data_IF_423916627327
#
_entry.id   IF_423916627327
#
_cell.length_a   1.000
_cell.length_b   1.000
_cell.length_c   1.000
_cell.angle_alpha   90.00
_cell.angle_beta   90.00
_cell.angle_gamma   90.00
#
_symmetry.space_group_name_H-M   'P 1'
#
loop_
_entity.id
_entity.type
_entity.pdbx_description
1 polymer ?
#
# COMPACT_ATOMS: atom_id res chain seq x y z
N UNK A 1 -13.38 1.16 14.73
CA UNK A 1 -12.22 0.38 14.30
C UNK A 1 -12.16 1.54 13.12
N UNK A 2 -10.66 2.29 12.94
CA UNK A 2 -10.31 2.46 11.68
C UNK A 2 -10.18 1.55 10.35
N UNK A 3 -10.40 2.46 9.21
CA UNK A 3 -10.25 1.55 8.03
C UNK A 3 -8.18 1.22 7.52
N UNK A 4 -8.68 0.17 6.74
CA UNK A 4 -7.19 -0.27 6.82
C UNK A 4 -6.90 0.71 5.01
N UNK A 5 -5.96 0.74 4.62
CA UNK A 5 -5.55 1.27 3.28
C UNK A 5 -3.87 1.66 3.30
N UNK A 6 -3.54 1.57 1.82
CA UNK A 6 -2.52 1.56 1.52
C UNK A 6 -2.24 2.80 1.09
N UNK A 7 -0.84 3.10 1.56
CA UNK A 7 0.17 4.57 1.26
C UNK A 7 1.43 3.97 0.14
N UNK A 8 0.62 4.15 -1.44
CA UNK A 8 1.79 4.51 -1.95
C UNK A 8 2.60 5.10 -2.38
N UNK A 9 4.23 5.02 -1.86
CA UNK A 9 5.45 5.69 -2.40
C UNK A 9 6.27 5.60 -3.43
N UNK A 10 6.71 6.91 -3.91
CA UNK A 10 7.37 6.90 -4.86
C UNK A 10 9.59 6.27 -4.41
N UNK A 11 10.42 6.78 -5.38
CA UNK A 11 11.65 6.58 -5.13
C UNK A 11 12.08 7.14 -4.00
N UNK A 12 11.50 8.81 -3.95
CA UNK A 12 11.97 9.78 -2.90
C UNK A 12 11.30 9.58 -1.33
N UNK A 13 10.49 8.63 -1.15
CA UNK A 13 9.69 8.21 0.04
C UNK A 13 8.61 9.53 0.21
N UNK A 14 8.47 9.96 -1.09
CA UNK A 14 7.09 10.89 -1.00
C UNK A 14 5.66 9.81 -1.64
N UNK A 15 4.32 10.37 -0.95
CA UNK A 15 3.48 9.60 -1.30
C UNK A 15 2.62 10.12 -2.21
N UNK A 16 2.46 9.06 -3.36
CA UNK A 16 1.59 9.07 -4.76
C UNK A 16 0.69 9.27 -4.74
N UNK A 17 -0.25 8.17 -4.13
CA UNK A 17 -1.57 8.55 -3.81
C UNK A 17 -1.94 7.28 -2.45
N UNK A 18 -2.93 6.77 -2.42
CA UNK A 18 -3.78 6.24 -1.04
C UNK A 18 -4.64 5.41 -1.78
N UNK A 19 -5.01 3.66 -1.40
CA UNK A 19 -5.94 2.74 -2.25
C UNK A 19 -7.33 3.15 -1.56
N UNK A 20 -8.05 2.70 -1.73
CA UNK A 20 -9.34 2.95 -0.85
C UNK A 20 -9.51 2.09 0.28
N UNK A 21 -10.23 2.17 1.39
CA UNK A 21 -10.36 1.73 2.46
C UNK A 21 -11.28 0.24 2.48
N UNK A 22 -10.39 -0.59 3.45
CA UNK A 22 -10.73 -1.96 3.46
C UNK A 22 -11.46 -2.22 4.93
N UNK A 23 -12.09 -3.45 5.32
CA UNK A 23 -12.87 -3.30 6.20
C UNK A 23 -11.92 -4.25 7.24
N UNK A 24 -10.57 -4.85 6.68
CA UNK A 24 -9.74 -5.43 7.32
C UNK A 24 -8.43 -5.85 6.72
N UNK A 25 -7.90 -6.58 7.27
CA UNK A 25 -6.43 -6.57 6.65
C UNK A 25 -6.65 -7.20 5.75
N UNK A 26 -6.88 -8.52 5.70
CA UNK A 26 -6.76 -9.48 4.65
C UNK A 26 -7.42 -9.32 3.43
N UNK A 27 -8.30 -8.12 3.55
CA UNK A 27 -9.03 -7.38 2.30
C UNK A 27 -8.10 -7.02 2.01
N UNK A 28 -7.07 -5.66 2.15
CA UNK A 28 -5.88 -5.10 1.85
C UNK A 28 -5.15 -5.67 1.35
N UNK A 29 -4.88 -7.09 1.95
CA UNK A 29 -3.40 -7.83 1.19
C UNK A 29 -3.92 -8.57 -0.22
N UNK A 30 -5.38 -9.05 0.36
CA UNK A 30 -5.68 -9.69 -1.22
C UNK A 30 -5.73 -8.36 -2.31
N UNK A 31 -6.14 -7.39 -1.91
CA UNK A 31 -5.99 -5.96 -2.87
C UNK A 31 -4.37 -5.56 -3.54
N UNK A 32 -3.63 -6.20 -2.55
CA UNK A 32 -2.44 -5.91 -2.87
C UNK A 32 -1.11 -6.77 -3.61
N UNK A 33 -2.29 -7.93 -3.88
CA UNK A 33 -1.36 -8.82 -4.44
C UNK A 33 -2.15 -8.88 -6.16
N UNK A 34 -3.34 -8.41 -6.32
CA UNK A 34 -3.57 -8.46 -7.36
C UNK A 34 -3.60 -7.02 -8.02
N UNK A 35 -3.31 -5.84 -7.14
CA UNK A 35 -2.44 -4.36 -7.90
C UNK A 35 -1.21 -4.29 -8.05
N UNK A 36 -0.41 -5.14 -7.36
CA UNK A 36 0.80 -5.36 -7.11
C UNK A 36 1.71 -4.43 -8.67
N UNK A 37 1.17 -5.62 -9.78
CA UNK A 37 1.94 -5.03 -10.98
C UNK A 37 1.74 -3.53 -11.52
N UNK A 38 0.36 -3.16 -11.28
CA UNK A 38 0.04 -1.95 -11.58
C UNK A 38 0.54 -1.14 -11.05
N UNK A 39 0.96 -1.00 -9.65
CA UNK A 39 1.24 0.03 -8.33
C UNK A 39 2.33 0.12 -9.21
N UNK A 40 3.59 -0.81 -9.37
CA UNK A 40 4.71 -0.87 -10.09
C UNK A 40 4.57 -0.72 -10.58
N UNK A 41 4.47 -0.17 -12.25
CA UNK A 41 4.07 0.02 -13.16
C UNK A 41 3.80 1.61 -12.67
N UNK A 42 2.68 2.30 -12.44
CA UNK A 42 2.21 3.87 -11.86
C UNK A 42 4.06 4.28 -11.17
N UNK A 43 4.83 3.93 -10.68
CA UNK A 43 5.73 3.71 -10.81
C UNK A 43 6.08 4.29 -8.69
N UNK A 44 5.00 3.21 -8.29
CA UNK A 44 5.33 2.87 -6.97
C UNK A 44 6.57 2.25 -6.59
N UNK A 45 7.63 2.22 -5.59
CA UNK A 45 8.59 1.31 -5.32
C UNK A 45 8.44 0.93 -3.48
N UNK A 46 7.42 1.70 -3.01
CA UNK A 46 7.09 1.17 -1.46
C UNK A 46 5.81 1.07 -1.07
N UNK A 47 5.30 0.72 -0.46
CA UNK A 47 3.67 0.21 0.33
C UNK A 47 3.83 0.33 1.54
N UNK A 48 2.85 0.97 2.03
CA UNK A 48 2.45 1.44 3.28
C UNK A 48 0.97 1.15 4.01
N UNK A 49 0.86 -0.45 4.77
CA UNK A 49 -0.55 -0.59 5.25
C UNK A 49 -0.71 -0.03 6.50
N UNK A 50 -2.06 0.97 6.50
CA UNK A 50 -2.10 1.74 7.68
C UNK A 50 -3.28 1.08 8.41
N UNK A 51 -3.56 0.97 9.27
CA UNK A 51 -4.74 1.09 10.13
C UNK A 51 -5.20 2.07 10.73
N UNK A 52 -5.66 3.38 10.27
CA UNK A 52 -6.14 4.33 10.83
C UNK A 52 -5.08 5.18 10.66
N UNK A 53 -3.96 5.54 11.35
CA UNK A 53 -2.52 6.79 11.25
C UNK A 53 -1.32 5.30 12.08
N UNK A 54 -1.66 4.36 12.50
CA UNK A 54 -0.92 3.54 12.77
C UNK A 54 -0.11 2.92 11.90
N UNK A 55 1.11 2.83 11.34
CA UNK A 55 1.52 1.52 10.46
C UNK A 55 1.72 -0.04 11.03
N UNK A 56 1.00 -0.58 9.93
CA UNK A 56 1.21 -1.97 10.27
C UNK A 56 1.74 -2.73 9.73
N UNK A 57 2.06 -2.36 8.39
CA UNK A 57 3.03 -3.18 7.36
C UNK A 57 3.57 -2.17 6.38
N UNK A 58 5.15 -2.51 5.89
CA UNK A 58 5.99 -1.88 5.16
C UNK A 58 6.74 -2.88 4.20
N UNK A 59 6.70 -2.56 2.89
CA UNK A 59 7.54 -3.52 1.80
C UNK A 59 8.10 -2.74 0.71
N UNK A 60 8.73 -3.01 -0.31
CA UNK A 60 9.04 -2.82 -1.42
C UNK A 60 8.48 -3.42 -2.09
N UNK A 61 8.50 -2.61 -3.35
CA UNK A 61 7.84 -3.05 -4.70
C UNK A 61 8.31 -3.36 -5.74
N UNK A 62 9.72 -2.99 -5.25
CA UNK A 62 10.88 -3.17 -6.25
C UNK A 62 11.22 -4.56 -6.37
N UNK A 63 11.69 -5.46 -7.29
CA UNK A 63 12.16 -6.52 -7.61
C UNK A 63 13.31 -6.47 -6.51
N UNK A 64 14.12 -7.43 -6.43
CA UNK A 64 15.34 -7.76 -5.45
C UNK A 64 16.18 -7.68 -6.78
#
# INVERSE_FOLDING_TARGET
MLPFRWVLRDANGADLRASEEFASKDEAEAWMGAEWAALAAEGAERVVLMDGDDIVYDMSLRPE
#
